data_IF_147157355898
#
_entry.id   IF_147157355898
#
_cell.length_a   1.000
_cell.length_b   1.000
_cell.length_c   1.000
_cell.angle_alpha   90.00
_cell.angle_beta   90.00
_cell.angle_gamma   90.00
#
_symmetry.space_group_name_H-M   'P 1'
#
loop_
_entity.id
_entity.type
_entity.pdbx_description
1 polymer ?
#
# COMPACT_ATOMS: atom_id res chain seq x y z
N UNK A 1 -24.34 16.64 21.25
CA UNK A 1 -22.91 15.63 22.02
C UNK A 1 -22.87 14.37 21.82
N UNK A 2 -24.30 14.04 22.05
CA UNK A 2 -23.73 12.01 22.21
C UNK A 2 -23.97 11.45 21.04
N UNK A 3 -24.45 12.19 19.56
CA UNK A 3 -24.10 11.30 18.59
C UNK A 3 -22.93 11.94 17.37
N UNK A 4 -22.26 12.55 18.18
CA UNK A 4 -20.71 13.47 17.63
C UNK A 4 -19.49 12.03 18.17
N UNK A 5 -19.70 11.56 19.86
CA UNK A 5 -18.90 10.66 20.81
C UNK A 5 -18.89 9.35 19.73
N UNK A 6 -20.64 8.80 19.60
CA UNK A 6 -20.64 7.72 18.64
C UNK A 6 -20.05 7.13 17.30
N UNK A 7 -20.08 8.51 16.67
CA UNK A 7 -19.42 8.13 15.33
C UNK A 7 -17.34 8.25 15.64
N UNK A 8 -16.86 9.06 16.68
CA UNK A 8 -15.84 8.97 16.95
C UNK A 8 -15.97 7.54 17.78
N UNK A 9 -16.43 7.06 18.21
CA UNK A 9 -15.99 5.53 18.76
C UNK A 9 -16.06 4.74 17.92
N UNK A 10 -17.56 4.53 17.17
CA UNK A 10 -17.40 4.06 15.45
C UNK A 10 -15.87 3.75 14.94
N UNK A 11 -15.63 4.82 14.72
CA UNK A 11 -14.22 5.02 13.65
C UNK A 11 -13.05 4.86 14.49
N UNK A 12 -12.51 4.85 15.54
CA UNK A 12 -11.93 4.19 16.64
C UNK A 12 -11.66 2.90 16.95
N UNK A 13 -12.68 2.08 16.34
CA UNK A 13 -12.83 1.28 16.54
C UNK A 13 -13.12 -0.11 15.16
N UNK A 14 -13.72 0.47 14.15
CA UNK A 14 -13.03 0.66 13.06
C UNK A 14 -11.60 0.44 12.38
N UNK A 15 -10.89 1.56 12.87
CA UNK A 15 -9.22 1.60 12.81
C UNK A 15 -8.51 0.41 13.12
N UNK A 16 -8.95 0.32 14.36
CA UNK A 16 -8.51 -0.74 15.54
C UNK A 16 -8.48 -1.91 14.36
N UNK A 17 -9.82 -2.42 14.10
CA UNK A 17 -10.05 -3.87 13.59
C UNK A 17 -9.25 -3.49 12.15
N UNK A 18 -9.45 -2.99 11.38
CA UNK A 18 -8.22 -2.48 9.91
C UNK A 18 -7.16 -2.89 10.29
N UNK A 19 -6.09 -1.89 11.41
CA UNK A 19 -4.89 -2.55 11.78
C UNK A 19 -4.86 -3.69 12.02
N UNK A 20 -5.94 -4.54 12.89
CA UNK A 20 -5.34 -5.92 13.15
C UNK A 20 -5.64 -6.97 12.04
N UNK A 21 -6.44 -6.67 11.44
CA UNK A 21 -6.63 -7.40 10.06
C UNK A 21 -5.26 -7.41 9.34
N UNK A 22 -5.21 -5.98 8.74
CA UNK A 22 -3.80 -5.89 8.24
C UNK A 22 -2.32 -6.53 8.99
N UNK A 23 -2.33 -6.55 10.39
CA UNK A 23 -1.00 -7.37 10.79
C UNK A 23 -1.34 -8.73 11.12
N UNK A 24 -2.50 -8.92 10.79
CA UNK A 24 -2.48 -10.41 10.70
C UNK A 24 -2.40 -11.22 8.91
N UNK A 25 -2.92 -10.27 8.58
CA UNK A 25 -2.39 -10.44 7.16
C UNK A 25 -0.49 -10.51 6.77
N UNK A 26 0.01 -9.63 7.28
CA UNK A 26 1.10 -9.21 7.54
C UNK A 26 1.92 -10.49 8.12
N UNK A 27 1.67 -11.07 8.87
CA UNK A 27 1.98 -12.21 9.28
C UNK A 27 2.01 -13.51 9.09
N UNK A 28 0.51 -13.50 8.31
CA UNK A 28 0.18 -14.88 7.43
C UNK A 28 0.49 -14.76 6.20
N UNK A 29 0.44 -13.84 5.28
CA UNK A 29 0.46 -13.75 4.06
C UNK A 29 1.75 -13.18 3.09
N UNK A 30 2.44 -14.05 2.63
CA UNK A 30 3.60 -13.63 1.97
C UNK A 30 3.50 -12.31 0.76
N UNK A 31 2.61 -12.07 0.23
CA UNK A 31 2.72 -11.29 -1.13
C UNK A 31 1.96 -10.26 0.01
N UNK A 32 1.23 -10.04 1.00
CA UNK A 32 1.12 -9.13 1.63
C UNK A 32 1.70 -8.57 2.82
N UNK A 33 2.93 -9.59 2.79
CA UNK A 33 4.19 -8.95 3.63
C UNK A 33 5.64 -8.33 2.61
N UNK A 34 5.19 -8.69 1.58
CA UNK A 34 6.26 -8.43 0.27
C UNK A 34 5.79 -7.01 0.32
N UNK A 35 4.42 -7.02 -0.20
CA UNK A 35 4.03 -5.40 -0.33
C UNK A 35 3.75 -4.14 0.20
N UNK A 36 3.70 -4.15 1.89
CA UNK A 36 4.11 -3.88 3.22
C UNK A 36 5.70 -3.44 3.37
N UNK A 37 6.35 -4.45 2.55
CA UNK A 37 8.08 -4.31 3.00
C UNK A 37 8.17 -3.39 2.11
N UNK A 38 7.72 -3.84 0.79
CA UNK A 38 8.32 -2.77 -0.76
C UNK A 38 7.65 -1.49 -0.51
N UNK A 39 6.71 -0.89 0.36
CA UNK A 39 6.15 0.36 0.42
C UNK A 39 7.06 1.27 1.30
N UNK A 40 7.37 0.20 2.86
CA UNK A 40 8.40 0.92 4.21
C UNK A 40 9.67 1.20 3.20
N UNK A 41 10.14 0.27 2.67
CA UNK A 41 11.67 0.05 1.66
C UNK A 41 11.47 1.74 1.12
N UNK A 42 11.12 1.47 -0.15
CA UNK A 42 10.41 2.94 -1.12
C UNK A 42 10.52 4.21 -0.31
N UNK A 43 9.93 3.94 0.39
CA UNK A 43 8.94 5.14 1.52
C UNK A 43 10.42 5.77 2.37
N UNK A 44 11.36 4.96 2.84
CA UNK A 44 13.08 5.51 3.22
C UNK A 44 13.75 5.37 2.25
N UNK A 45 13.85 4.64 1.15
CA UNK A 45 14.89 4.84 0.28
C UNK A 45 15.91 6.24 0.11
N UNK A 46 14.72 7.38 -0.58
CA UNK A 46 14.34 8.69 -0.79
C UNK A 46 15.23 9.38 -0.04
N UNK A 47 15.84 9.20 1.56
CA UNK A 47 15.69 9.71 2.41
C UNK A 47 17.26 9.76 2.63
N UNK A 48 18.11 8.82 2.06
CA UNK A 48 19.49 8.22 2.49
C UNK A 48 19.44 7.19 3.55
N UNK A 49 18.10 6.33 3.56
CA UNK A 49 18.06 5.24 4.52
C UNK A 49 18.66 4.19 3.10
N UNK A 50 19.15 3.21 4.49
CA UNK A 50 19.47 1.56 3.54
C UNK A 50 18.55 0.91 2.86
N UNK A 51 17.78 1.50 2.17
CA UNK A 51 16.61 1.44 1.00
C UNK A 51 17.11 0.79 0.02
N UNK A 52 16.97 -0.59 -0.14
CA UNK A 52 17.60 -1.05 -2.09
C UNK A 52 16.80 -0.08 -3.19
N UNK A 53 16.00 0.33 -3.17
CA UNK A 53 14.94 1.04 -3.82
C UNK A 53 15.04 1.87 -4.65
N UNK A 54 15.22 2.01 -5.98
CA UNK A 54 14.98 3.26 -6.99
C UNK A 54 14.39 4.57 -6.48
N UNK A 55 13.73 5.52 -7.26
CA UNK A 55 13.24 6.66 -6.95
C UNK A 55 11.17 5.79 -6.92
N UNK A 56 11.22 4.57 -7.35
CA UNK A 56 9.98 4.39 -7.83
C UNK A 56 10.60 2.75 -7.30
N UNK A 57 8.90 1.91 -7.37
CA UNK A 57 8.82 0.54 -7.46
C UNK A 57 9.09 -0.09 -8.71
N UNK A 58 9.75 -1.83 -8.34
CA UNK A 58 9.92 -2.67 -9.04
C UNK A 58 8.73 -3.27 -9.86
N UNK A 59 8.74 -3.67 -10.99
CA UNK A 59 7.95 -3.97 -11.62
C UNK A 59 7.01 -5.12 -11.20
N UNK A 60 7.76 -6.45 -10.26
CA UNK A 60 6.99 -7.29 -9.57
C UNK A 60 6.55 -6.47 -7.88
N UNK A 61 6.95 -5.39 -7.46
CA UNK A 61 6.47 -4.92 -6.19
C UNK A 61 5.03 -4.28 -6.38
N UNK A 62 5.27 -3.21 -8.14
CA UNK A 62 4.13 -2.55 -8.28
C UNK A 62 2.24 -3.94 -8.61
N UNK A 63 3.17 -4.56 -9.38
CA UNK A 63 2.08 -5.83 -9.82
C UNK A 63 2.01 -6.46 -8.62
N UNK A 64 2.31 -6.69 -7.07
CA UNK A 64 1.90 -7.46 -5.95
C UNK A 64 1.11 -6.47 -5.25
N UNK A 65 1.08 -4.72 -5.37
CA UNK A 65 0.16 -3.94 -4.83
C UNK A 65 -1.19 -3.83 -5.81
N UNK A 66 -1.22 -3.89 -7.14
CA UNK A 66 -2.02 -3.71 -8.04
C UNK A 66 -2.94 -5.58 -7.73
N UNK A 67 -1.96 -6.49 -7.52
CA UNK A 67 -3.13 -7.67 -7.04
C UNK A 67 -3.72 -7.97 -6.07
N UNK A 68 -3.43 -7.01 -4.89
CA UNK A 68 -4.04 -6.73 -3.76
C UNK A 68 -5.05 -5.79 -3.79
N UNK A 69 -5.00 -4.54 -4.87
CA UNK A 69 -6.11 -3.77 -4.65
C UNK A 69 -7.29 -4.32 -5.53
N UNK A 70 -6.86 -5.03 -6.85
CA UNK A 70 -7.83 -5.75 -7.68
C UNK A 70 -8.50 -6.94 -6.73
N UNK A 71 -7.80 -6.93 -5.80
CA UNK A 71 -8.75 -8.60 -5.38
C UNK A 71 -9.81 -7.70 -4.17
N UNK A 72 -9.57 -6.85 -3.96
CA UNK A 72 -10.67 -5.69 -2.58
C UNK A 72 -11.16 -4.87 -3.32
N UNK A 73 -11.41 -4.33 -4.36
CA UNK A 73 -11.93 -3.18 -5.02
C UNK A 73 -12.26 -3.08 -6.48
N UNK A 74 -13.05 -2.88 -6.67
CA UNK A 74 -14.23 -3.12 -7.91
C UNK A 74 -14.24 -1.93 -8.75
N UNK A 75 -14.58 0.01 -7.79
CA UNK A 75 -14.21 0.79 -8.11
C UNK A 75 -12.95 1.58 -8.56
N UNK A 76 -13.05 2.54 -8.66
CA UNK A 76 -11.84 3.48 -8.86
C UNK A 76 -12.18 4.22 -7.25
N UNK A 77 -12.72 4.74 -6.52
CA UNK A 77 -12.69 5.30 -4.94
C UNK A 77 -12.25 3.90 -4.26
N UNK A 78 -12.86 3.02 -4.70
CA UNK A 78 -12.42 1.37 -3.79
C UNK A 78 -11.24 1.39 -3.82
N UNK A 79 -10.42 1.25 -4.96
CA UNK A 79 -8.80 1.15 -5.07
C UNK A 79 -7.80 1.88 -4.37
N UNK A 80 -8.49 3.39 -4.11
CA UNK A 80 -7.33 4.39 -3.82
C UNK A 80 -8.08 4.13 -2.40
N UNK A 81 -9.09 3.98 -1.58
CA UNK A 81 -9.71 3.53 -0.16
C UNK A 81 -8.54 2.19 0.42
N UNK A 82 -8.33 1.10 -0.82
CA UNK A 82 -7.28 0.18 -0.25
C UNK A 82 -5.95 0.22 -0.65
N UNK A 83 -5.41 1.26 -1.07
CA UNK A 83 -4.20 2.08 -1.63
C UNK A 83 -3.81 2.82 -0.33
N UNK A 84 -5.07 3.51 0.44
CA UNK A 84 -4.52 4.35 1.80
C UNK A 84 -4.60 3.59 2.76
N UNK A 85 -5.44 2.32 2.68
CA UNK A 85 -5.24 1.59 3.94
C UNK A 85 -3.97 0.81 3.81
N UNK A 86 -3.37 0.27 2.74
CA UNK A 86 -2.19 0.02 3.04
C UNK A 86 -0.72 0.75 3.47
N UNK A 87 -0.66 1.86 2.69
CA UNK A 87 -0.11 2.87 2.90
C UNK A 87 -0.28 3.19 4.32
N UNK A 88 -0.99 3.44 5.08
CA UNK A 88 -1.59 3.61 6.57
C UNK A 88 -0.77 2.84 7.33
N UNK A 89 -1.07 1.71 7.13
CA UNK A 89 -0.33 0.50 7.91
C UNK A 89 1.07 0.48 7.68
N UNK A 90 1.65 0.61 6.38
CA UNK A 90 2.70 0.66 6.32
C UNK A 90 3.42 1.97 7.48
N UNK A 91 3.28 3.56 7.08
CA UNK A 91 3.24 3.99 7.94
C UNK A 91 3.57 3.78 9.65
N UNK A 92 2.85 3.55 10.06
CA UNK A 92 2.64 2.39 11.45
C UNK A 92 3.47 1.89 11.77
N UNK A 93 3.76 0.94 10.68
CA UNK A 93 4.37 -0.59 10.60
C UNK A 93 5.90 0.40 10.58
N UNK A 94 6.48 1.27 9.78
CA UNK A 94 7.72 1.37 9.03
C UNK A 94 7.82 2.55 10.04
N UNK A 95 7.42 3.34 11.11
CA UNK A 95 7.49 4.72 11.63
C UNK A 95 7.88 5.69 10.59
N UNK A 96 7.09 6.03 9.75
CA UNK A 96 7.57 6.86 8.45
C UNK A 96 7.30 8.30 9.33
N UNK A 97 8.28 8.98 8.54
CA UNK A 97 8.05 10.13 8.97
C UNK A 97 7.16 10.88 7.54
N UNK A 98 6.87 12.19 8.05
CA UNK A 98 5.58 12.71 7.10
C UNK A 98 5.90 12.80 5.55
N UNK A 99 7.29 13.26 5.43
CA UNK A 99 7.56 13.49 4.26
C UNK A 99 7.82 11.84 3.13
N UNK A 100 7.88 10.94 4.23
CA UNK A 100 8.15 9.11 3.25
C UNK A 100 6.69 9.01 3.40
N UNK A 101 6.03 9.26 4.15
CA UNK A 101 4.21 9.27 4.00
C UNK A 101 3.62 9.60 2.62
N UNK A 102 3.98 10.84 2.69
CA UNK A 102 3.61 11.85 1.22
C UNK A 102 4.02 11.10 -0.01
N UNK A 103 5.42 10.71 -0.32
CA UNK A 103 6.01 9.57 -1.15
C UNK A 103 5.41 8.59 -1.45
N UNK A 104 4.89 7.86 -0.13
CA UNK A 104 4.28 6.14 -0.18
C UNK A 104 3.29 6.39 -0.62
N UNK A 105 2.21 7.23 -0.67
CA UNK A 105 0.84 7.40 -0.84
C UNK A 105 1.30 7.90 -2.26
N UNK A 106 1.86 8.75 -2.50
CA UNK A 106 2.11 9.38 -4.15
C UNK A 106 2.77 8.10 -5.02
N UNK A 107 3.19 6.85 -4.92
CA UNK A 107 3.86 6.25 -5.81
C UNK A 107 2.87 4.90 -5.69
N UNK A 108 1.96 4.32 -4.29
CA UNK A 108 1.05 3.81 -4.52
C UNK A 108 -0.32 4.03 -4.95
N UNK A 109 -0.91 5.52 -4.98
CA UNK A 109 -1.67 5.49 -6.07
C UNK A 109 -1.41 5.98 -7.07
N UNK A 110 -0.12 6.00 -7.83
CA UNK A 110 0.42 5.86 -9.20
C UNK A 110 -0.10 4.24 -9.61
N UNK A 111 0.10 3.28 -8.73
CA UNK A 111 -0.03 1.68 -9.00
C UNK A 111 -1.36 1.71 -9.17
N UNK A 112 -2.42 2.47 -8.02
CA UNK A 112 -3.84 2.05 -8.01
C UNK A 112 -4.83 3.09 -9.28
N UNK A 113 -3.91 4.28 -10.27
CA UNK A 113 -4.67 4.85 -11.01
C UNK A 113 -4.51 3.82 -12.44
N UNK A 114 -3.02 2.72 -12.34
CA UNK A 114 -2.81 2.00 -13.38
C UNK A 114 -1.58 2.63 -14.51
N UNK A 115 -0.73 3.54 -13.40
CA UNK A 115 0.08 4.40 -14.33
C UNK A 115 1.40 3.22 -14.75
N UNK A 116 1.49 2.16 -13.87
CA UNK A 116 2.34 1.31 -13.90
C UNK A 116 2.02 -0.22 -14.51
N UNK A 117 0.54 -0.02 -15.09
CA UNK A 117 0.06 -1.27 -15.82
C UNK A 117 1.12 -1.54 -17.04
N UNK A 118 1.52 -0.98 -17.92
CA UNK A 118 2.56 -1.22 -19.10
C UNK A 118 3.94 -1.67 -18.61
N UNK A 119 4.07 -1.37 -17.64
CA UNK A 119 5.42 -1.78 -16.95
C UNK A 119 5.47 -3.47 -16.65
N UNK A 120 4.07 -3.55 -15.61
CA UNK A 120 3.40 -4.88 -15.23
C UNK A 120 3.27 -5.47 -16.04
N UNK A 121 2.81 -5.74 -17.38
CA UNK A 121 2.35 -6.54 -18.83
C UNK A 121 3.69 -6.73 -18.87
N UNK A 122 4.89 -6.26 -19.18
CA UNK A 122 6.33 -6.35 -20.22
C UNK A 122 7.01 -7.11 -19.03
N UNK A 123 6.63 -7.18 -17.39
CA UNK A 123 7.59 -8.06 -17.20
C UNK A 123 6.51 -9.05 -16.67
N UNK A 124 5.32 -9.46 -16.95
CA UNK A 124 4.63 -10.74 -16.73
C UNK A 124 4.65 -11.42 -18.01
N UNK A 125 4.74 -10.79 -19.03
CA UNK A 125 4.47 -10.78 -20.40
C UNK A 125 5.90 -11.44 -21.61
N UNK A 126 7.08 -11.36 -21.67
CA UNK A 126 8.35 -11.52 -22.18
C UNK A 126 8.70 -12.96 -22.69
N UNK A 127 7.41 -13.61 -22.71
CA UNK A 127 7.09 -14.48 -23.45
C UNK A 127 5.83 -14.07 -24.29
N UNK A 128 5.81 -14.35 -25.70
CA UNK A 128 4.41 -14.22 -27.18
C UNK A 128 5.35 -15.20 -27.43
N UNK A 129 4.10 -15.86 -27.33
CA UNK A 129 4.77 -17.10 -28.30
C UNK A 129 4.51 -16.91 -29.66
#
# INVERSE_FOLDING_TARGET
MQSVRDSENRLKWRDSLLYRLADALYRAGELFRMVIDAIIDLAKSAFGSKGEHGDIFTNEEAAGIKDIIDEYAKSKDERFAVSNWLVNFACVKGKLTDAQIDRAFSEVDDVAEGRYNGRIDRGRGGISI
#
